data_IF_071719323366
#
_entry.id   IF_071719323366
#
_cell.length_a   1.000
_cell.length_b   1.000
_cell.length_c   1.000
_cell.angle_alpha   90.00
_cell.angle_beta   90.00
_cell.angle_gamma   90.00
#
_symmetry.space_group_name_H-M   'P 1'
#
loop_
_entity.id
_entity.type
_entity.pdbx_description
1 polymer ?
#
# COMPACT_ATOMS: atom_id res chain seq x y z
N UNK A 1 -1.51 39.51 28.30
CA UNK A 1 -1.89 37.87 27.78
C UNK A 1 -2.38 37.43 27.34
N UNK A 2 -2.03 37.03 26.36
CA UNK A 2 -2.70 36.54 25.12
C UNK A 2 -3.18 34.84 24.99
N UNK A 3 -4.43 34.55 24.77
CA UNK A 3 -4.79 33.36 25.15
C UNK A 3 -4.27 32.55 24.02
N UNK A 4 -3.83 31.51 24.22
CA UNK A 4 -3.58 30.20 22.97
C UNK A 4 -3.86 30.80 22.57
N UNK A 5 -3.61 30.40 20.57
CA UNK A 5 -4.78 30.16 19.83
C UNK A 5 -5.17 28.64 19.55
N UNK A 6 -6.63 28.60 19.69
CA UNK A 6 -7.49 27.49 19.60
C UNK A 6 -6.74 26.34 18.95
N UNK A 7 -6.82 24.98 19.06
CA UNK A 7 -6.36 23.75 18.48
C UNK A 7 -6.90 24.04 17.57
N UNK A 8 -6.49 23.75 15.86
CA UNK A 8 -6.68 23.61 14.90
C UNK A 8 -7.80 22.93 14.51
N UNK A 9 -8.64 23.06 13.73
CA UNK A 9 -9.84 22.06 13.83
C UNK A 9 -9.57 20.54 13.43
N UNK A 10 -10.66 19.45 13.93
CA UNK A 10 -9.88 18.38 13.71
C UNK A 10 -10.54 17.96 12.63
N UNK A 11 -10.06 18.40 11.83
CA UNK A 11 -10.10 17.39 10.07
C UNK A 11 -8.57 17.06 9.98
N UNK A 12 -8.59 15.73 9.46
CA UNK A 12 -7.14 14.83 9.56
C UNK A 12 -6.67 15.68 8.19
N UNK A 13 -5.47 16.25 7.73
CA UNK A 13 -5.46 17.01 6.92
C UNK A 13 -5.59 16.22 5.48
N UNK A 14 -5.63 16.80 4.24
CA UNK A 14 -5.56 16.07 2.91
C UNK A 14 -4.16 15.86 2.47
N UNK A 15 -4.10 14.89 1.17
CA UNK A 15 -2.74 14.62 0.62
C UNK A 15 -2.21 15.78 -0.09
N UNK A 16 -3.35 16.57 -0.32
CA UNK A 16 -2.98 18.23 -0.88
C UNK A 16 -2.27 18.98 -0.28
N UNK A 17 -2.44 18.93 0.93
CA UNK A 17 -2.64 19.70 2.31
C UNK A 17 -1.13 19.76 2.71
N UNK A 18 -1.18 18.13 3.31
CA UNK A 18 0.56 17.46 3.87
C UNK A 18 1.40 17.82 2.53
N UNK A 19 1.01 17.47 1.42
CA UNK A 19 2.02 17.99 0.14
C UNK A 19 2.22 19.48 0.05
N UNK A 20 1.25 20.19 0.23
CA UNK A 20 1.74 21.73 0.26
C UNK A 20 1.22 22.50 -1.34
N UNK A 21 0.11 21.54 -1.67
CA UNK A 21 0.37 22.22 -2.98
C UNK A 21 -1.50 22.43 -3.64
N UNK A 22 -1.73 22.98 -4.23
CA UNK A 22 -3.56 23.16 -4.18
C UNK A 22 -4.08 22.98 -5.62
N UNK A 23 -3.17 21.32 -6.26
CA UNK A 23 -3.39 20.61 -7.77
C UNK A 23 -4.38 19.15 -7.01
N UNK A 24 -4.85 18.72 -7.74
CA UNK A 24 -5.36 17.42 -7.34
C UNK A 24 -5.21 16.34 -7.92
N UNK A 25 -4.57 16.36 -9.28
CA UNK A 25 -3.64 15.63 -9.93
C UNK A 25 -2.17 15.44 -9.10
N UNK A 26 -1.76 14.19 -8.58
CA UNK A 26 -0.48 13.69 -7.98
C UNK A 26 0.19 12.84 -8.99
N UNK A 27 1.55 12.94 -8.99
CA UNK A 27 1.96 11.88 -9.67
C UNK A 27 3.41 11.47 -8.61
N UNK A 28 3.32 10.47 -7.61
CA UNK A 28 3.55 9.59 -6.90
C UNK A 28 4.68 8.81 -7.74
N UNK A 29 6.50 9.34 -7.36
CA UNK A 29 6.78 8.19 -7.75
C UNK A 29 7.12 7.14 -6.92
N UNK A 30 7.32 6.20 -7.03
CA UNK A 30 7.95 5.02 -5.97
C UNK A 30 8.40 3.61 -6.91
N UNK A 31 9.95 4.12 -6.93
CA UNK A 31 10.91 3.15 -7.92
C UNK A 31 10.98 1.88 -7.36
N UNK A 32 9.99 1.36 -6.76
CA UNK A 32 9.44 -0.20 -6.53
C UNK A 32 8.79 -0.69 -7.39
N UNK A 33 7.76 0.08 -8.80
CA UNK A 33 6.89 -0.48 -9.48
C UNK A 33 7.95 -0.56 -10.53
N UNK A 34 9.32 -0.44 -11.04
CA UNK A 34 10.11 -0.55 -12.35
C UNK A 34 10.95 -2.13 -12.08
N UNK A 35 10.47 -2.73 -10.58
CA UNK A 35 11.03 -3.67 -10.74
C UNK A 35 10.05 -5.31 -10.67
N UNK A 36 10.44 -6.08 -11.93
CA UNK A 36 9.79 -6.93 -12.49
C UNK A 36 10.55 -8.28 -11.82
N UNK A 37 9.74 -9.53 -12.60
CA UNK A 37 10.32 -10.80 -12.34
C UNK A 37 10.82 -11.30 -10.92
N UNK A 38 11.92 -12.11 -10.97
CA UNK A 38 12.28 -12.11 -9.02
C UNK A 38 12.47 -10.75 -8.66
N UNK A 39 12.56 -9.25 -8.82
CA UNK A 39 12.44 -8.57 -7.97
C UNK A 39 11.57 -7.81 -8.20
N UNK A 40 10.47 -8.33 -8.54
CA UNK A 40 8.86 -7.45 -8.34
C UNK A 40 8.91 -7.65 -7.08
N UNK A 41 8.91 -6.54 -6.43
CA UNK A 41 7.76 -6.86 -4.42
C UNK A 41 7.66 -5.54 -4.25
N UNK A 42 7.03 -5.31 -3.39
CA UNK A 42 6.57 -4.50 -2.12
C UNK A 42 5.92 -2.80 -3.26
N UNK A 43 5.15 -3.90 -4.71
CA UNK A 43 4.82 -2.46 -5.06
C UNK A 43 3.39 -1.80 -4.93
N UNK A 44 2.43 -2.74 -3.89
CA UNK A 44 1.61 -1.58 -2.45
C UNK A 44 2.22 -1.05 -1.71
N UNK A 45 3.55 -0.79 -1.35
CA UNK A 45 4.09 -0.22 0.17
C UNK A 45 3.39 1.27 0.28
N UNK A 46 3.67 2.08 -0.94
CA UNK A 46 2.77 3.34 -1.19
C UNK A 46 1.49 3.26 -0.49
N UNK A 47 0.56 2.44 -0.75
CA UNK A 47 -0.76 2.30 -0.32
C UNK A 47 -0.96 2.36 1.24
N UNK A 48 -0.37 1.87 2.68
CA UNK A 48 -0.84 1.97 3.82
C UNK A 48 -0.54 3.86 3.85
N UNK A 49 0.40 5.05 3.36
CA UNK A 49 0.14 6.01 3.54
C UNK A 49 -0.74 6.64 2.97
N UNK A 50 -0.79 6.48 1.58
CA UNK A 50 -2.54 6.80 0.83
C UNK A 50 -3.86 7.02 1.68
N UNK A 51 -3.78 5.47 2.08
CA UNK A 51 -4.77 5.56 2.95
C UNK A 51 -5.23 6.38 3.98
N UNK A 52 -3.88 6.70 4.76
CA UNK A 52 -4.33 7.24 5.47
C UNK A 52 -4.91 8.94 5.58
N UNK A 53 -4.85 9.46 4.24
CA UNK A 53 -5.33 10.52 3.93
C UNK A 53 -6.72 10.11 2.96
N UNK A 54 -7.43 9.28 3.72
CA UNK A 54 -9.02 8.64 3.14
C UNK A 54 -9.38 8.29 1.58
N UNK A 55 -7.92 7.84 1.25
CA UNK A 55 -7.59 7.66 -0.46
C UNK A 55 -7.98 5.64 -0.28
N UNK A 56 -9.72 5.30 -0.44
CA UNK A 56 -9.59 3.94 -0.16
C UNK A 56 -9.85 3.45 -1.57
N UNK A 57 -10.06 3.84 -2.97
CA UNK A 57 -10.61 3.05 -3.89
C UNK A 57 -9.09 3.00 -4.96
N UNK A 58 -8.85 2.05 -5.38
CA UNK A 58 -7.23 2.13 -5.50
C UNK A 58 -7.43 0.89 -6.82
N UNK A 59 -6.95 1.28 -8.16
CA UNK A 59 -6.39 0.52 -9.63
C UNK A 59 -5.01 0.29 -9.04
N UNK A 60 -5.08 -1.34 -9.20
CA UNK A 60 -3.73 -1.63 -9.86
C UNK A 60 -4.20 -3.10 -10.49
N UNK A 61 -2.66 -3.73 -11.17
CA UNK A 61 -3.06 -5.05 -12.17
C UNK A 61 -3.29 -6.15 -11.01
N UNK A 62 -4.43 -7.11 -11.18
CA UNK A 62 -4.31 -7.96 -10.52
C UNK A 62 -2.94 -8.94 -10.16
N UNK A 63 -2.01 -8.84 -10.49
CA UNK A 63 -0.43 -9.81 -10.16
C UNK A 63 -0.24 -8.85 -9.45
N UNK A 64 -0.75 -7.64 -8.81
CA UNK A 64 -0.45 -7.65 -7.31
C UNK A 64 -0.95 -7.72 -6.02
N UNK A 65 -2.58 -8.14 -6.29
CA UNK A 65 -3.41 -8.76 -5.58
C UNK A 65 -3.00 -10.53 -4.96
N UNK A 66 -2.17 -10.69 -4.55
CA UNK A 66 -2.05 -12.05 -4.00
C UNK A 66 -2.71 -12.72 -2.89
N UNK A 67 -4.03 -11.73 -2.40
CA UNK A 67 -4.76 -12.67 -1.60
C UNK A 67 -4.45 -12.23 0.20
N UNK A 68 -3.57 -11.21 0.16
CA UNK A 68 -3.01 -10.48 1.45
C UNK A 68 -3.64 -9.09 1.69
N UNK A 69 -4.42 -8.08 2.16
CA UNK A 69 -4.42 -7.09 2.28
C UNK A 69 -3.78 -6.03 4.03
N UNK A 70 -3.06 -5.85 3.42
CA UNK A 70 -2.50 -4.96 5.08
C UNK A 70 -3.27 -4.32 5.54
N UNK A 71 -3.93 -3.01 4.48
CA UNK A 71 -4.44 -2.23 4.46
C UNK A 71 -6.00 -2.23 3.65
N UNK A 72 -7.22 -1.87 4.25
CA UNK A 72 -8.49 -1.93 3.33
C UNK A 72 -8.60 -0.80 2.21
N UNK A 73 -9.06 -1.54 1.20
CA UNK A 73 -9.08 -0.90 -0.23
C UNK A 73 -10.25 -1.48 -0.75
N UNK A 74 -10.82 -0.80 -1.78
CA UNK A 74 -11.91 -1.12 -2.47
C UNK A 74 -10.63 -0.84 -4.24
N UNK A 75 -10.47 -2.55 -4.73
CA UNK A 75 -9.45 -2.74 -5.90
C UNK A 75 -10.51 -2.55 -6.96
N UNK A 76 -10.02 -1.67 -8.08
CA UNK A 76 -10.47 -1.73 -9.56
C UNK A 76 -8.92 -2.42 -10.38
N UNK A 77 -9.99 -3.75 -10.52
CA UNK A 77 -8.44 -3.89 -11.54
C UNK A 77 -8.16 -3.56 -12.96
N UNK A 78 -6.83 -2.98 -13.19
CA UNK A 78 -6.40 -2.30 -14.36
C UNK A 78 -6.75 -3.13 -15.40
N UNK A 79 -7.23 -4.89 -15.52
CA UNK A 79 -7.94 -5.14 -16.55
C UNK A 79 -8.95 -5.13 -16.86
N UNK A 80 -9.86 -4.77 -15.95
CA UNK A 80 -11.31 -4.18 -16.30
C UNK A 80 -11.46 -3.22 -16.36
N UNK A 81 -10.44 -2.29 -15.98
CA UNK A 81 -10.44 -0.81 -16.84
C UNK A 81 -10.35 -1.08 -18.05
N UNK A 82 -9.45 -1.55 -18.45
CA UNK A 82 -9.06 -1.81 -20.00
C UNK A 82 -10.29 -2.20 -20.50
N UNK A 83 -10.52 -3.75 -20.08
CA UNK A 83 -11.99 -4.01 -20.74
C UNK A 83 -13.08 -3.13 -20.87
N UNK A 84 -13.50 -3.35 -19.88
CA UNK A 84 -14.86 -2.12 -19.82
C UNK A 84 -15.29 -0.99 -19.68
N UNK A 85 -13.93 -0.17 -19.99
CA UNK A 85 -13.35 1.56 -19.87
C UNK A 85 -13.66 2.00 -18.45
N UNK A 86 -13.36 3.36 -18.26
CA UNK A 86 -13.74 4.01 -17.38
C UNK A 86 -15.09 4.96 -16.79
N UNK A 87 -16.05 4.59 -17.58
CA UNK A 87 -17.18 5.42 -17.41
C UNK A 87 -18.20 5.20 -16.20
N UNK A 88 -17.73 4.09 -15.41
CA UNK A 88 -18.23 4.02 -14.02
C UNK A 88 -17.29 4.09 -13.08
N UNK A 89 -15.96 4.71 -12.99
CA UNK A 89 -14.79 4.48 -12.33
C UNK A 89 -15.06 5.85 -11.44
N UNK A 90 -15.45 5.93 -9.87
CA UNK A 90 -15.41 6.89 -8.84
C UNK A 90 -14.16 7.68 -8.67
N UNK A 91 -13.98 8.65 -8.30
CA UNK A 91 -13.04 9.08 -7.87
C UNK A 91 -13.18 9.33 -5.67
N UNK A 92 -12.30 9.83 -4.99
CA UNK A 92 -10.76 10.01 -5.45
C UNK A 92 -10.29 8.25 -6.00
N UNK A 93 -9.38 8.52 -6.44
CA UNK A 93 -8.66 7.24 -7.32
C UNK A 93 -7.25 7.31 -6.82
N UNK A 94 -6.22 6.02 -6.45
CA UNK A 94 -4.79 5.68 -6.35
C UNK A 94 -4.71 4.84 -7.66
N UNK A 95 -3.92 4.97 -8.40
CA UNK A 95 -4.16 4.37 -9.79
C UNK A 95 -2.62 4.05 -10.08
N UNK A 96 -2.17 2.63 -9.86
CA UNK A 96 -0.71 2.17 -9.60
C UNK A 96 -0.31 1.73 -11.13
N UNK A 97 0.21 2.34 -11.83
CA UNK A 97 1.38 2.04 -13.03
C UNK A 97 2.39 2.78 -13.70
N UNK A 98 3.23 1.80 -13.72
CA UNK A 98 4.97 1.79 -14.03
C UNK A 98 4.69 2.18 -15.64
N UNK A 99 5.89 2.73 -16.22
CA UNK A 99 5.81 3.42 -17.18
C UNK A 99 6.23 2.41 -18.64
N UNK A 100 6.58 1.01 -17.77
CA UNK A 100 6.18 -0.21 -18.83
C UNK A 100 4.78 -0.46 -19.08
N UNK A 101 4.12 -0.31 -18.18
CA UNK A 101 2.67 -0.57 -17.94
C UNK A 101 2.15 0.36 -19.23
N UNK A 102 2.60 1.44 -19.37
CA UNK A 102 1.85 2.80 -20.17
C UNK A 102 2.30 2.38 -21.50
N UNK A 103 3.73 2.00 -21.92
CA UNK A 103 4.11 1.45 -23.04
C UNK A 103 3.52 0.50 -23.79
N UNK A 104 3.05 -0.76 -23.21
CA UNK A 104 2.41 -2.14 -23.33
C UNK A 104 3.57 -2.70 -23.28
N UNK A 105 4.76 -2.60 -22.47
CA UNK A 105 6.40 -3.44 -22.31
C UNK A 105 6.39 -4.67 -21.75
N UNK A 106 5.50 -3.99 -20.09
CA UNK A 106 5.21 -5.28 -19.18
C UNK A 106 4.69 -6.00 -19.98
N UNK A 107 4.68 -7.50 -19.76
CA UNK A 107 3.70 -8.77 -19.96
C UNK A 107 4.09 -9.79 -18.67
N UNK A 108 2.86 -10.49 -19.24
CA UNK A 108 3.38 -12.13 -18.47
C UNK A 108 2.59 -13.08 -19.80
N UNK A 109 2.47 -14.36 -19.49
CA UNK A 109 2.09 -15.19 -20.12
C UNK A 109 0.54 -15.43 -20.88
N UNK A 110 -0.12 -14.57 -20.47
CA UNK A 110 -1.48 -14.13 -20.61
C UNK A 110 -1.81 -12.62 -21.06
N UNK A 111 -0.80 -11.90 -20.57
CA UNK A 111 -1.61 -10.53 -20.51
C UNK A 111 -0.74 -9.83 -21.36
N UNK A 112 -0.61 -8.50 -21.97
CA UNK A 112 -0.05 -7.51 -21.94
C UNK A 112 -0.52 -6.12 -21.25
N UNK A 113 0.11 -5.21 -20.28
CA UNK A 113 -0.33 -4.58 -19.24
C UNK A 113 -0.13 -2.89 -20.36
N UNK A 114 -1.45 -2.76 -20.89
CA UNK A 114 -1.27 -1.38 -21.59
C UNK A 114 -2.37 -0.60 -21.22
N UNK A 115 -1.94 0.61 -20.28
CA UNK A 115 -2.33 1.34 -19.29
C UNK A 115 -2.89 2.66 -20.04
N UNK A 116 -2.01 3.03 -21.44
CA UNK A 116 -1.67 4.54 -21.44
C UNK A 116 -3.41 5.56 -22.13
N UNK A 117 -3.86 4.53 -22.78
CA UNK A 117 -5.43 4.67 -23.27
C UNK A 117 -6.10 5.25 -22.02
N UNK A 118 -6.06 3.79 -20.72
CA UNK A 118 -7.28 4.34 -19.52
C UNK A 118 -6.86 5.24 -18.38
N UNK A 119 -5.03 5.54 -18.49
CA UNK A 119 -4.89 6.55 -17.71
C UNK A 119 -5.10 8.02 -18.66
N UNK A 120 -5.00 7.92 -20.12
CA UNK A 120 -5.61 9.45 -20.26
C UNK A 120 -7.29 9.63 -20.13
N UNK A 121 -7.93 8.45 -20.07
CA UNK A 121 -9.29 8.54 -19.89
C UNK A 121 -9.09 9.30 -18.89
N UNK A 122 -9.13 8.60 -17.94
CA UNK A 122 -9.13 9.06 -16.44
C UNK A 122 -8.79 10.22 -16.33
N UNK A 123 -7.65 10.67 -16.58
CA UNK A 123 -7.14 12.35 -16.65
C UNK A 123 -8.13 13.02 -17.27
N UNK A 124 -8.82 12.97 -18.02
CA UNK A 124 -10.01 13.84 -18.65
C UNK A 124 -11.03 13.54 -17.74
N UNK A 125 -11.36 12.65 -17.31
CA UNK A 125 -13.00 11.98 -16.69
C UNK A 125 -12.94 12.54 -15.52
N UNK A 126 -11.78 13.05 -14.52
CA UNK A 126 -11.61 13.11 -13.00
C UNK A 126 -12.31 14.29 -12.73
N UNK A 127 -13.59 14.37 -11.92
CA UNK A 127 -14.00 15.86 -11.58
C UNK A 127 -12.97 17.01 -11.01
N UNK A 128 -13.03 18.12 -11.38
CA UNK A 128 -12.26 19.31 -10.64
C UNK A 128 -12.20 19.25 -9.40
N UNK A 129 -10.90 19.60 -8.66
CA UNK A 129 -10.50 19.67 -7.17
C UNK A 129 -11.17 18.08 -6.56
N UNK A 130 -11.00 17.24 -7.22
CA UNK A 130 -10.74 16.08 -6.61
C UNK A 130 -9.92 15.10 -6.76
N UNK A 131 -9.11 14.60 -6.08
CA UNK A 131 -7.55 13.62 -5.62
C UNK A 131 -7.53 12.74 -7.28
N UNK A 132 -6.93 13.00 -7.83
CA UNK A 132 -6.14 11.12 -8.42
C UNK A 132 -4.57 11.15 -8.52
N UNK A 133 -4.37 10.33 -7.51
CA UNK A 133 -2.96 10.01 -7.50
C UNK A 133 -2.35 8.91 -8.17
N UNK A 134 -1.92 8.74 -9.13
CA UNK A 134 -1.18 8.39 -10.35
C UNK A 134 0.34 7.10 -9.44
N UNK A 135 0.43 6.63 -8.95
CA UNK A 135 2.13 5.81 -8.64
C UNK A 135 2.35 5.19 -9.72
N UNK A 136 3.58 5.78 -9.68
CA UNK A 136 4.77 4.99 -10.95
C UNK A 136 5.92 4.99 -10.58
N UNK A 137 6.75 4.76 -11.53
CA UNK A 137 8.26 4.54 -10.78
C UNK A 137 9.13 5.55 -11.30
N UNK A 138 8.54 6.69 -12.20
CA UNK A 138 8.79 7.57 -12.41
C UNK A 138 8.43 9.36 -12.64
N UNK A 139 9.00 10.14 -12.52
CA UNK A 139 8.19 11.59 -11.78
C UNK A 139 7.79 12.21 -13.52
N UNK A 140 8.07 11.65 -14.65
CA UNK A 140 8.04 12.10 -16.02
C UNK A 140 7.71 11.16 -16.92
N UNK A 141 6.28 10.45 -16.14
CA UNK A 141 5.84 8.99 -17.16
C UNK A 141 5.12 10.12 -18.35
N UNK A 142 5.61 8.96 -19.12
CA UNK A 142 5.32 9.14 -20.72
C UNK A 142 4.19 8.25 -21.17
N UNK A 143 3.27 9.12 -21.96
CA UNK A 143 2.19 8.39 -23.12
C UNK A 143 2.53 8.77 -24.72
N UNK A 144 3.71 7.78 -25.00
CA UNK A 144 3.78 7.89 -26.50
C UNK A 144 3.08 7.59 -27.50
N UNK A 145 1.71 6.95 -27.44
CA UNK A 145 0.61 7.12 -27.98
C UNK A 145 -0.33 8.44 -28.20
N UNK A 146 -0.22 9.54 -27.14
CA UNK A 146 -0.80 10.53 -26.68
C UNK A 146 -0.05 11.89 -26.94
N UNK A 147 1.17 11.90 -26.75
CA UNK A 147 2.23 12.64 -26.50
C UNK A 147 2.82 12.81 -27.75
N UNK A 148 2.30 14.40 -28.72
CA UNK A 148 2.78 14.05 -30.39
C UNK A 148 4.60 14.93 -30.27
N UNK A 149 4.61 15.27 -29.07
CA UNK A 149 5.96 16.05 -28.89
C UNK A 149 6.85 15.23 -27.98
N UNK A 150 8.21 14.28 -29.16
CA UNK A 150 8.98 13.88 -28.06
C UNK A 150 9.22 14.58 -26.98
N UNK A 151 9.75 13.66 -25.52
CA UNK A 151 10.22 14.17 -24.48
C UNK A 151 8.96 14.69 -23.27
N UNK A 152 7.92 15.63 -23.87
CA UNK A 152 6.51 15.72 -23.22
C UNK A 152 6.32 14.52 -22.39
N UNK A 153 5.77 15.03 -21.10
CA UNK A 153 5.21 14.13 -20.09
C UNK A 153 3.58 14.45 -19.89
N UNK A 154 2.95 13.51 -19.55
CA UNK A 154 1.51 13.86 -19.19
C UNK A 154 1.40 15.06 -17.81
N UNK A 155 2.56 14.96 -17.29
CA UNK A 155 2.93 16.09 -15.63
C UNK A 155 2.66 17.06 -16.96
N UNK A 156 3.10 17.43 -17.83
CA UNK A 156 3.00 18.70 -18.64
C UNK A 156 2.25 19.31 -19.09
N UNK A 157 0.85 18.31 -19.30
CA UNK A 157 -0.26 18.49 -20.09
C UNK A 157 -1.44 18.59 -18.91
N UNK A 158 -1.44 18.40 -18.11
CA UNK A 158 -2.22 18.08 -17.29
C UNK A 158 -2.47 18.66 -15.48
N UNK A 159 -0.95 19.50 -15.67
CA UNK A 159 -0.63 20.42 -14.05
C UNK A 159 -1.03 19.44 -13.04
N UNK A 160 0.17 18.33 -12.94
CA UNK A 160 0.43 17.42 -11.92
C UNK A 160 1.37 17.95 -10.80
N UNK A 161 1.32 17.92 -9.35
CA UNK A 161 2.36 18.08 -8.69
C UNK A 161 2.84 16.36 -8.70
N UNK A 162 4.29 16.80 -8.95
CA UNK A 162 5.15 15.60 -8.58
C UNK A 162 5.57 15.15 -7.39
N UNK A 163 5.84 14.46 -6.96
CA UNK A 163 5.83 14.10 -5.41
C UNK A 163 6.81 12.58 -5.58
N UNK A 164 8.29 12.84 -4.80
CA UNK A 164 8.87 11.13 -3.88
C UNK A 164 8.66 10.46 -2.86
N UNK A 165 7.87 9.34 -3.13
CA UNK A 165 6.93 8.27 -2.06
C UNK A 165 8.19 8.56 -0.91
N UNK A 166 9.06 8.03 -0.92
CA UNK A 166 10.65 8.01 0.39
C UNK A 166 10.57 9.46 0.52
N UNK A 167 10.37 10.87 0.25
CA UNK A 167 10.26 12.09 0.96
C UNK A 167 9.02 12.06 1.53
N UNK A 168 8.13 12.16 1.07
CA UNK A 168 6.57 12.11 2.17
C UNK A 168 6.93 11.07 3.28
N UNK A 169 7.04 9.81 2.93
CA UNK A 169 7.03 9.04 3.95
C UNK A 169 7.86 9.40 5.32
N UNK A 170 9.03 9.93 4.81
CA UNK A 170 10.20 10.78 5.87
C UNK A 170 9.91 11.78 6.77
N UNK A 171 8.86 12.62 6.14
CA UNK A 171 8.31 13.68 6.72
C UNK A 171 7.39 13.36 7.39
N UNK A 172 6.04 12.21 6.99
CA UNK A 172 5.17 11.73 7.80
C UNK A 172 5.44 11.31 9.23
N UNK A 173 6.64 10.57 9.01
CA UNK A 173 7.31 9.82 10.44
C UNK A 173 7.52 10.71 11.21
N UNK A 174 8.81 11.86 10.48
CA UNK A 174 9.29 12.25 11.89
C UNK A 174 8.12 13.42 12.20
N UNK A 175 6.96 13.82 11.86
CA UNK A 175 5.92 14.59 12.39
C UNK A 175 4.76 13.67 13.35
N UNK A 176 4.44 12.62 12.70
CA UNK A 176 3.40 11.72 13.12
C UNK A 176 3.73 10.46 13.78
N UNK A 177 5.19 9.93 13.38
CA UNK A 177 5.62 8.35 14.11
C UNK A 177 6.90 8.49 14.78
N UNK A 178 6.56 7.47 16.14
CA UNK A 178 7.85 7.43 16.46
C UNK A 178 8.11 5.72 16.28
N UNK A 179 8.64 5.68 15.25
CA UNK A 179 9.09 4.37 14.87
C UNK A 179 10.30 4.01 15.13
N UNK A 180 10.64 2.54 15.68
CA UNK A 180 12.63 2.16 15.37
C UNK A 180 12.91 1.32 14.65
N UNK A 181 11.69 1.04 13.48
CA UNK A 181 12.41 0.95 12.35
C UNK A 181 13.38 1.77 11.05
N UNK A 182 14.14 1.53 10.51
CA UNK A 182 14.69 2.63 10.02
C UNK A 182 14.14 2.42 8.50
N UNK A 183 13.57 3.34 7.69
CA UNK A 183 13.52 3.62 6.20
C UNK A 183 14.22 2.45 4.92
N UNK A 184 15.34 2.31 5.15
CA UNK A 184 16.19 1.47 4.96
C UNK A 184 15.75 -0.24 4.84
N UNK A 185 14.59 -0.25 6.14
CA UNK A 185 14.33 -2.04 5.96
C UNK A 185 13.32 -1.57 5.35
N UNK A 186 12.53 -0.95 5.16
CA UNK A 186 10.73 -0.85 4.76
C UNK A 186 10.90 0.58 4.69
N UNK A 187 9.68 0.76 3.23
CA UNK A 187 9.19 1.97 3.51
C UNK A 187 7.76 1.66 3.03
N UNK A 188 7.05 0.75 3.80
CA UNK A 188 5.52 0.80 4.06
C UNK A 188 5.70 1.15 5.53
N UNK A 189 4.16 1.96 5.21
CA UNK A 189 3.72 3.11 6.75
C UNK A 189 3.10 1.92 7.88
N UNK A 190 2.55 0.78 7.14
CA UNK A 190 1.69 -0.22 8.34
C UNK A 190 3.27 -0.41 8.90
N UNK A 191 4.00 -1.09 8.65
CA UNK A 191 5.40 -1.41 9.43
C UNK A 191 5.83 -0.27 10.30
N UNK A 192 5.86 0.71 9.57
CA UNK A 192 6.21 1.77 10.57
C UNK A 192 4.58 2.22 12.06
N UNK A 193 3.63 1.76 11.59
CA UNK A 193 2.76 1.95 12.60
C UNK A 193 2.65 0.81 13.59
N UNK A 194 3.03 -0.34 13.18
CA UNK A 194 3.25 -0.96 14.03
C UNK A 194 4.50 -1.35 14.99
N UNK A 195 5.71 -0.76 14.46
CA UNK A 195 6.62 -0.29 15.15
C UNK A 195 6.39 0.38 16.52
N UNK A 196 5.84 1.64 15.99
CA UNK A 196 5.82 2.75 16.86
C UNK A 196 4.76 2.42 17.90
N UNK A 197 3.48 1.40 17.31
CA UNK A 197 2.62 0.70 18.79
C UNK A 197 3.28 0.03 19.81
N UNK A 198 4.01 -0.71 19.18
CA UNK A 198 5.21 -1.88 20.32
C UNK A 198 5.86 -0.98 21.09
N UNK A 199 6.80 -0.43 20.49
CA UNK A 199 7.46 0.63 20.97
C UNK A 199 7.13 1.79 22.13
N UNK A 200 5.94 1.98 22.00
CA UNK A 200 5.05 2.31 23.48
C UNK A 200 4.49 1.97 24.33
N UNK A 201 4.62 0.43 24.23
CA UNK A 201 4.73 -0.48 24.93
C UNK A 201 5.75 -1.30 25.46
N UNK A 202 7.08 -0.83 25.27
CA UNK A 202 8.67 -1.41 25.43
C UNK A 202 8.96 -2.19 24.85
N UNK A 203 7.78 -3.05 24.01
CA UNK A 203 8.56 -4.21 23.29
C UNK A 203 9.60 -4.06 22.22
N UNK A 204 10.29 -5.05 21.65
CA UNK A 204 11.33 -5.26 20.77
C UNK A 204 10.58 -4.58 19.13
N UNK A 205 10.95 -3.77 18.47
CA UNK A 205 9.85 -3.11 17.15
C UNK A 205 11.34 -2.60 16.47
N UNK A 206 12.45 -2.73 16.58
CA UNK A 206 13.80 -2.77 15.54
C UNK A 206 13.34 -3.41 14.01
N UNK A 207 13.23 -4.44 14.18
CA UNK A 207 13.11 -5.39 12.99
C UNK A 207 11.87 -5.75 12.63
N UNK A 208 11.50 -5.76 11.02
CA UNK A 208 10.03 -6.36 10.66
C UNK A 208 9.81 -7.79 11.00
N UNK A 209 10.41 -8.84 11.45
CA UNK A 209 10.17 -10.29 12.27
C UNK A 209 9.71 -10.12 13.93
N UNK A 210 10.21 -8.95 14.51
CA UNK A 210 9.93 -8.76 15.34
C UNK A 210 8.38 -8.24 15.68
N UNK A 211 8.01 -7.15 15.10
CA UNK A 211 6.76 -6.64 14.80
C UNK A 211 5.49 -8.16 14.84
N UNK A 212 5.82 -9.26 14.35
CA UNK A 212 5.48 -10.49 14.07
C UNK A 212 5.66 -11.37 15.34
N UNK A 213 6.20 -11.14 16.08
CA UNK A 213 6.31 -12.46 17.45
C UNK A 213 5.04 -12.35 18.29
N UNK A 214 4.11 -13.23 17.16
CA UNK A 214 2.57 -13.48 18.65
C UNK A 214 2.94 -13.90 19.58
N UNK A 215 4.03 -14.38 20.32
CA UNK A 215 3.74 -14.95 21.33
C UNK A 215 4.16 -13.69 22.92
N UNK A 216 4.39 -12.48 22.17
CA UNK A 216 4.69 -11.15 22.85
C UNK A 216 3.66 -10.07 22.19
N UNK A 217 3.20 -10.40 21.13
CA UNK A 217 2.43 -9.39 20.95
C UNK A 217 1.11 -8.80 21.54
N UNK A 218 0.84 -7.57 21.91
CA UNK A 218 -0.11 -6.62 22.44
C UNK A 218 -1.42 -7.19 22.21
N UNK A 219 -2.31 -7.54 22.50
CA UNK A 219 -4.02 -7.64 22.07
C UNK A 219 -4.38 -6.48 20.70
N UNK A 220 -4.42 -5.35 21.27
CA UNK A 220 -4.20 -4.18 20.38
C UNK A 220 -3.31 -3.63 19.19
N UNK A 221 -2.28 -5.13 19.29
CA UNK A 221 -1.30 -4.92 18.05
C UNK A 221 -2.45 -4.72 16.44
N UNK A 222 -1.81 -3.94 15.34
CA UNK A 222 -2.81 -4.42 14.39
C UNK A 222 -1.80 -5.40 13.60
N UNK A 223 -0.51 -6.18 14.02
CA UNK A 223 -0.35 -6.85 13.34
C UNK A 223 -1.00 -8.64 13.44
N UNK A 224 -2.26 -8.75 13.69
CA UNK A 224 -3.18 -9.43 14.32
C UNK A 224 -4.23 -9.56 12.75
N UNK A 225 -4.15 -8.19 12.37
CA UNK A 225 -5.33 -8.27 11.36
C UNK A 225 -4.60 -8.90 9.79
N UNK A 226 -3.65 -9.48 9.70
CA UNK A 226 -3.21 -10.28 8.48
C UNK A 226 -3.39 -11.48 8.84
N UNK A 227 -3.70 -12.10 10.21
CA UNK A 227 -4.16 -13.54 10.44
C UNK A 227 -5.30 -13.52 10.45
N UNK A 228 -6.55 -12.53 10.96
CA UNK A 228 -7.71 -12.33 10.48
C UNK A 228 -7.96 -12.39 9.57
N UNK A 229 -7.51 -11.53 8.44
CA UNK A 229 -7.65 -12.05 6.96
C UNK A 229 -7.57 -13.13 6.49
N UNK A 230 -6.45 -13.54 6.90
CA UNK A 230 -6.30 -14.92 5.70
C UNK A 230 -7.10 -16.08 6.37
N UNK A 231 -7.85 -16.01 7.76
CA UNK A 231 -8.72 -17.14 8.46
C UNK A 231 -9.69 -17.05 7.32
N UNK A 232 -10.45 -15.42 7.46
CA UNK A 232 -11.93 -14.94 6.27
C UNK A 232 -11.81 -15.50 4.98
N UNK A 233 -10.45 -15.27 4.22
CA UNK A 233 -10.50 -15.83 2.96
C UNK A 233 -9.97 -17.47 2.46
N UNK A 234 -9.41 -17.61 3.77
CA UNK A 234 -9.13 -19.08 3.39
C UNK A 234 -9.35 -20.12 4.14
N UNK A 235 -10.99 -19.82 4.75
CA UNK A 235 -11.62 -21.30 5.18
C UNK A 235 -11.87 -22.18 4.44
N UNK A 236 -11.95 -21.92 3.42
CA UNK A 236 -12.36 -23.35 2.30
C UNK A 236 -11.20 -24.09 2.00
N UNK A 237 -10.06 -23.36 1.93
CA UNK A 237 -8.59 -24.33 1.57
C UNK A 237 -7.33 -24.36 2.12
N UNK A 238 -7.27 -25.64 2.84
CA UNK A 238 -6.35 -26.34 3.47
C UNK A 238 -5.13 -26.39 2.54
N UNK A 239 -3.87 -25.72 1.77
CA UNK A 239 -3.51 -26.50 0.56
C UNK A 239 -2.19 -26.95 0.88
N UNK A 240 -1.85 -27.85 0.08
CA UNK A 240 -0.39 -28.13 0.47
C UNK A 240 0.67 -26.60 -0.20
N UNK A 241 1.71 -26.71 0.78
CA UNK A 241 2.57 -25.53 0.32
C UNK A 241 1.64 -24.22 1.32
N UNK A 242 1.08 -24.01 2.14
CA UNK A 242 0.27 -22.88 2.65
C UNK A 242 1.54 -21.48 2.74
N UNK A 243 2.32 -21.81 3.48
CA UNK A 243 3.68 -21.01 3.70
C UNK A 243 3.94 -19.93 2.47
N UNK A 244 4.22 -20.68 1.61
CA UNK A 244 4.44 -20.59 -0.11
C UNK A 244 3.28 -19.39 -0.36
N UNK A 245 2.31 -19.62 0.02
CA UNK A 245 1.31 -18.71 0.07
C UNK A 245 1.25 -17.54 0.32
N UNK A 246 1.50 -17.30 1.64
CA UNK A 246 1.44 -16.57 2.19
C UNK A 246 2.97 -15.71 2.04
N UNK A 247 4.19 -16.28 1.86
CA UNK A 247 5.36 -15.49 1.57
C UNK A 247 4.59 -14.48 0.19
N UNK A 248 4.27 -15.06 -1.33
CA UNK A 248 3.49 -14.64 -2.41
C UNK A 248 2.83 -13.23 -1.67
N UNK A 249 1.68 -13.61 -1.06
CA UNK A 249 0.88 -12.36 -0.82
C UNK A 249 1.40 -11.70 0.50
N UNK A 250 2.53 -11.81 0.74
CA UNK A 250 3.06 -10.90 1.31
C UNK A 250 4.20 -10.36 0.18
N UNK A 251 4.19 -10.87 -0.72
CA UNK A 251 5.53 -10.17 -1.73
C UNK A 251 4.77 -8.68 -2.21
N UNK A 252 3.85 -8.39 -2.52
CA UNK A 252 3.33 -7.07 -2.95
C UNK A 252 3.28 -6.12 -1.89
N UNK A 253 3.93 -6.16 -0.50
CA UNK A 253 4.05 -5.52 0.68
C UNK A 253 5.46 -5.19 1.33
N UNK A 254 6.20 -6.01 0.88
CA UNK A 254 7.50 -6.49 1.51
C UNK A 254 8.60 -6.19 0.88
N UNK A 255 9.27 -5.39 1.41
CA UNK A 255 10.88 -5.09 1.01
C UNK A 255 11.68 -6.84 0.99
N UNK A 256 12.67 -7.27 0.46
CA UNK A 256 13.44 -8.13 0.12
C UNK A 256 14.00 -8.28 1.89
N UNK A 257 13.80 -9.49 2.41
CA UNK A 257 15.05 -9.94 3.79
C UNK A 257 13.29 -10.61 4.86
N UNK A 258 12.86 -9.85 4.94
CA UNK A 258 11.77 -10.27 6.09
C UNK A 258 10.80 -11.40 6.10
N UNK A 259 10.19 -11.42 4.44
CA UNK A 259 8.99 -11.87 3.90
C UNK A 259 8.47 -13.55 4.24
N UNK A 260 9.78 -14.13 4.10
CA UNK A 260 10.02 -15.72 5.03
C UNK A 260 9.80 -15.84 6.40
N UNK A 261 10.47 -15.24 7.14
CA UNK A 261 10.05 -14.81 8.71
C UNK A 261 9.06 -14.83 9.20
N UNK A 262 8.35 -13.57 8.26
CA UNK A 262 7.41 -13.20 8.78
C UNK A 262 6.32 -14.36 8.21
N UNK A 263 6.15 -14.84 7.02
CA UNK A 263 5.44 -16.29 6.90
C UNK A 263 5.44 -17.31 7.63
N UNK A 264 6.39 -17.78 8.37
CA UNK A 264 7.03 -18.94 8.83
C UNK A 264 5.98 -18.77 10.17
N UNK A 265 6.29 -16.96 11.22
CA UNK A 265 5.38 -16.50 12.04
C UNK A 265 3.71 -16.53 12.04
N UNK A 266 3.33 -16.11 10.51
CA UNK A 266 1.92 -16.12 10.43
C UNK A 266 1.46 -17.63 10.51
N UNK A 267 2.03 -18.45 9.79
CA UNK A 267 1.40 -19.85 9.75
C UNK A 267 1.56 -20.28 10.76
N UNK A 268 2.64 -20.22 11.93
CA UNK A 268 3.04 -20.75 13.08
C UNK A 268 1.35 -20.50 13.87
N UNK A 269 1.43 -19.38 13.72
CA UNK A 269 -0.18 -18.61 14.42
C UNK A 269 -1.00 -19.44 14.38
N UNK A 270 -1.48 -19.57 12.81
CA UNK A 270 -2.80 -20.16 11.75
C UNK A 270 -3.16 -21.60 12.12
N UNK A 271 -2.02 -22.08 12.48
CA UNK A 271 -1.67 -23.39 12.82
C UNK A 271 -2.03 -23.82 13.98
N UNK A 272 -1.78 -23.00 15.27
CA UNK A 272 -1.73 -22.90 16.39
C UNK A 272 -3.55 -22.89 16.91
N UNK A 273 -4.32 -21.74 16.19
CA UNK A 273 -5.30 -21.59 16.29
C UNK A 273 -7.06 -22.59 16.00
N UNK A 274 -5.52 -23.52 14.71
CA UNK A 274 -6.00 -24.03 13.82
C UNK A 274 -7.39 -23.41 12.86
N UNK A 275 -6.63 -22.42 12.33
CA UNK A 275 -7.29 -21.28 11.24
C UNK A 275 -8.38 -20.71 12.18
N UNK A 276 -8.75 -21.06 12.98
CA UNK A 276 -10.14 -20.30 13.85
C UNK A 276 -9.76 -18.80 14.18
N UNK A 277 -11.07 -17.68 14.06
CA UNK A 277 -11.26 -16.69 14.61
C UNK A 277 -11.71 -16.97 16.07
N UNK A 278 -12.18 -17.56 16.83
CA UNK A 278 -12.93 -18.07 18.10
C UNK A 278 -11.61 -18.37 19.23
N UNK A 279 -10.26 -19.04 18.40
CA UNK A 279 -9.07 -19.74 18.72
C UNK A 279 -8.19 -18.16 19.26
N UNK A 280 -8.64 -17.43 17.92
CA UNK A 280 -7.14 -16.48 17.76
C UNK A 280 -7.61 -15.51 18.79
N UNK A 281 -8.82 -14.88 18.72
CA UNK A 281 -9.41 -13.84 20.18
C UNK A 281 -8.71 -14.63 21.44
N UNK A 282 -9.17 -15.84 21.58
CA UNK A 282 -8.95 -16.68 22.91
C UNK A 282 -7.73 -16.36 23.06
N UNK A 283 -6.53 -16.67 22.29
CA UNK A 283 -5.16 -16.53 22.49
C UNK A 283 -4.99 -15.29 22.81
N UNK A 284 -4.93 -14.32 21.97
CA UNK A 284 -4.90 -12.78 21.75
C UNK A 284 -5.48 -12.56 23.07
N UNK A 285 -6.57 -12.88 23.59
CA UNK A 285 -7.05 -11.57 25.10
C UNK A 285 -6.19 -12.61 26.27
N UNK A 286 -5.58 -13.81 26.37
CA UNK A 286 -5.30 -14.59 27.62
C UNK A 286 -3.92 -13.95 28.02
N UNK A 287 -3.20 -13.66 26.66
CA UNK A 287 -1.76 -12.64 27.17
C UNK A 287 -1.95 -11.36 27.42
N UNK A 288 -3.39 -11.04 28.12
CA UNK A 288 -3.63 -9.40 28.97
C UNK A 288 -4.01 -10.04 30.37
N UNK A 289 -4.45 -10.89 30.36
CA UNK A 289 -4.56 -11.71 31.95
C UNK A 289 -3.20 -12.11 33.06
N UNK A 290 -2.52 -12.53 32.04
CA UNK A 290 -0.98 -12.39 32.80
C UNK A 290 0.12 -11.71 33.03
N UNK A 291 -0.13 -10.13 32.32
CA UNK A 291 0.58 -9.48 32.25
C UNK A 291 0.21 -8.48 33.52
#
# INVERSE_FOLDING_TARGET
MQDPPDPPDSESPTLADFIGTRDSVFVLRDPQLAKTGSQARAQLRSLPFLAQFGLDRVAHPGIYDNGLRLVEYKLLPNEDLRANGVANVGFPLIHYVSQEMLTGELRDDESVYDEQDVVRRLLRKRPDGVPYVIVTDTGSPKMPRHTRKPGKSFVDEFECTVVEYKGLLKRYLQYNLDSDLPLSSTQNLYFHQISAHHKRLGLDAGSIPDLFDYTQLPADSPAWDPIYYLIREDADQVLEDYTERIREALRSWTERGPTQKIANSMLDMLEWVDYEEERLDAYRYRHQEDA
#
